data_IF_068203559045
#
_entry.id   IF_068203559045
#
_cell.length_a   1.000
_cell.length_b   1.000
_cell.length_c   1.000
_cell.angle_alpha   90.00
_cell.angle_beta   90.00
_cell.angle_gamma   90.00
#
_symmetry.space_group_name_H-M   'P 1'
#
loop_
_entity.id
_entity.type
_entity.pdbx_description
1 polymer ?
#
# COMPACT_ATOMS: atom_id res chain seq x y z
N UNK A 1 1.10 -15.10 7.06
CA UNK A 1 2.13 -14.75 5.79
C UNK A 1 3.42 -14.59 5.91
N UNK A 2 4.03 -15.19 4.82
CA UNK A 2 5.52 -14.62 5.20
C UNK A 2 6.02 -13.17 5.05
N UNK A 3 5.32 -12.45 3.90
CA UNK A 3 5.58 -11.39 3.98
C UNK A 3 5.76 -10.49 5.56
N UNK A 4 4.88 -10.80 6.48
CA UNK A 4 4.65 -10.05 7.77
C UNK A 4 6.15 -10.56 8.63
N UNK A 5 5.89 -12.02 8.36
CA UNK A 5 6.57 -13.08 9.13
C UNK A 5 8.32 -12.59 8.83
N UNK A 6 8.65 -11.84 7.68
CA UNK A 6 9.95 -11.90 7.09
C UNK A 6 10.32 -10.28 7.37
N UNK A 7 9.58 -9.32 7.43
CA UNK A 7 9.52 -7.91 7.79
C UNK A 7 9.87 -7.57 8.92
N UNK A 8 10.67 -6.10 8.67
CA UNK A 8 11.55 -5.81 9.85
C UNK A 8 9.86 -4.78 10.42
N UNK A 9 10.60 -3.89 11.83
CA UNK A 9 10.12 -2.95 12.38
C UNK A 9 10.19 -1.69 11.30
N UNK A 10 9.00 -1.20 11.42
CA UNK A 10 9.09 -0.13 10.17
C UNK A 10 9.16 -0.74 8.91
N UNK A 11 8.98 -1.65 8.08
CA UNK A 11 8.95 -2.44 6.68
C UNK A 11 7.43 -1.66 5.98
N UNK A 12 8.05 -1.28 5.09
CA UNK A 12 6.95 -0.37 3.79
C UNK A 12 6.65 -1.35 2.58
N UNK A 13 5.12 -0.91 2.41
CA UNK A 13 4.83 -2.17 0.78
C UNK A 13 4.48 -0.76 0.23
N UNK A 14 5.76 -0.30 -1.16
CA UNK A 14 5.02 0.40 -1.96
C UNK A 14 4.70 0.05 -3.23
N UNK A 15 3.64 0.23 -3.99
CA UNK A 15 3.45 -0.44 -5.28
C UNK A 15 2.22 0.46 -6.05
N UNK A 16 1.83 0.36 -7.36
CA UNK A 16 0.91 1.53 -8.30
C UNK A 16 0.23 0.65 -8.75
N UNK A 17 -1.01 0.74 -8.78
CA UNK A 17 -2.21 0.31 -9.50
C UNK A 17 -2.91 1.25 -10.79
N UNK A 18 -3.81 0.61 -11.44
CA UNK A 18 -4.56 1.96 -12.25
C UNK A 18 -5.66 2.37 -11.65
N UNK A 19 -6.07 1.93 -10.50
CA UNK A 19 -6.62 2.63 -9.51
C UNK A 19 -6.61 3.62 -8.21
N UNK A 20 -7.19 4.45 -7.96
CA UNK A 20 -6.96 5.28 -7.40
C UNK A 20 -7.15 5.00 -5.84
N UNK A 21 -8.35 3.77 -5.63
CA UNK A 21 -7.98 3.17 -4.20
C UNK A 21 -7.27 2.19 -4.02
N UNK A 22 -6.99 2.01 -3.08
CA UNK A 22 -6.37 0.82 -2.72
C UNK A 22 -7.10 -0.49 -3.01
N UNK A 23 -6.69 -2.27 -3.97
CA UNK A 23 -7.38 -2.89 -4.10
C UNK A 23 -7.25 -3.93 -3.14
N UNK A 24 -6.53 -3.86 -1.92
CA UNK A 24 -6.28 -4.57 -1.11
C UNK A 24 -7.58 -5.12 -0.53
N UNK A 25 -8.29 -4.21 -0.03
CA UNK A 25 -9.78 -4.39 1.21
C UNK A 25 -10.23 -5.12 0.38
N UNK A 26 -10.59 -6.71 0.78
CA UNK A 26 -10.99 -7.26 0.15
C UNK A 26 -11.02 -8.63 -0.31
N UNK A 27 -9.44 -8.35 -0.98
CA UNK A 27 -8.49 -9.61 -1.48
C UNK A 27 -7.53 -10.12 -0.72
N UNK A 28 -7.64 -9.18 0.03
CA UNK A 28 -6.10 -10.27 1.51
C UNK A 28 -7.37 -10.44 2.55
N UNK A 29 -6.83 -11.74 3.11
CA UNK A 29 -7.42 -11.87 4.63
C UNK A 29 -7.61 -10.38 5.42
N UNK A 30 -8.39 -10.17 6.58
CA UNK A 30 -8.88 -9.03 7.18
C UNK A 30 -7.45 -9.02 8.32
N UNK A 31 -6.85 -10.19 9.31
CA UNK A 31 -6.10 -10.10 9.89
C UNK A 31 -4.81 -10.24 9.11
N UNK A 32 -4.35 -10.25 7.77
CA UNK A 32 -3.06 -9.91 6.96
C UNK A 32 -3.27 -8.61 6.99
N UNK A 33 -4.23 -8.03 6.51
CA UNK A 33 -3.97 -6.71 5.98
C UNK A 33 -4.21 -5.71 7.55
N UNK A 34 -4.86 -5.74 8.42
CA UNK A 34 -5.01 -5.21 9.94
C UNK A 34 -3.63 -4.90 10.47
N UNK A 35 -2.54 -5.47 10.06
CA UNK A 35 -0.87 -5.70 10.79
C UNK A 35 -0.59 -4.93 9.97
N UNK A 36 -0.80 -4.28 8.74
CA UNK A 36 -0.34 -3.08 7.60
C UNK A 36 -1.39 -1.84 7.91
N UNK A 37 -0.30 -0.59 8.31
CA UNK A 37 -1.61 0.51 8.34
C UNK A 37 -1.08 1.37 6.81
N UNK A 38 -2.34 1.61 6.59
CA UNK A 38 -2.48 2.30 5.07
C UNK A 38 -2.20 4.08 5.24
N UNK A 39 -1.10 4.10 4.66
CA UNK A 39 -0.96 5.84 4.46
C UNK A 39 -1.52 6.37 3.20
N UNK A 40 -2.87 6.89 3.73
CA UNK A 40 -3.47 7.66 2.70
C UNK A 40 -3.11 8.76 1.99
N UNK A 41 -3.03 9.32 2.95
CA UNK A 41 -2.61 10.65 2.43
C UNK A 41 -1.30 10.86 1.64
N UNK A 42 -0.06 10.55 2.21
CA UNK A 42 0.84 10.03 1.52
C UNK A 42 1.31 8.76 0.22
N UNK A 43 -0.04 8.18 0.19
CA UNK A 43 -0.44 7.45 -1.08
C UNK A 43 -0.84 8.72 -1.78
N UNK A 44 -1.47 9.49 -1.68
CA UNK A 44 -1.91 10.47 -2.43
C UNK A 44 -1.29 11.52 -2.98
N UNK A 45 -0.16 12.10 -1.86
CA UNK A 45 0.96 12.68 -2.63
C UNK A 45 1.81 12.16 -3.45
N UNK A 46 2.11 10.68 -3.16
CA UNK A 46 2.69 9.92 -4.38
C UNK A 46 2.14 10.09 -5.67
N UNK A 47 1.38 9.81 -5.51
CA UNK A 47 0.33 9.99 -6.67
C UNK A 47 0.55 10.85 -7.71
N UNK A 48 0.36 12.28 -6.98
CA UNK A 48 0.58 13.62 -7.88
C UNK A 48 1.98 13.78 -7.77
N UNK A 49 2.41 13.24 -7.32
CA UNK A 49 4.26 13.50 -7.92
C UNK A 49 4.67 12.40 -9.08
N UNK A 50 3.85 11.30 -9.13
CA UNK A 50 3.91 10.36 -10.12
C UNK A 50 3.66 11.07 -11.84
N UNK A 51 4.94 10.59 -12.23
CA UNK A 51 4.37 11.49 -13.69
C UNK A 51 4.67 10.17 -14.74
N UNK A 52 4.08 9.20 -14.44
CA UNK A 52 4.32 7.60 -15.20
C UNK A 52 2.20 7.83 -15.36
N UNK A 53 1.68 8.43 -16.32
CA UNK A 53 0.31 8.55 -15.86
C UNK A 53 -0.63 7.05 -16.54
N UNK A 54 0.04 6.21 -16.32
CA UNK A 54 -0.63 5.19 -16.70
C UNK A 54 -1.10 4.40 -15.50
N UNK A 55 -0.73 4.73 -14.43
CA UNK A 55 -1.12 4.53 -13.02
C UNK A 55 -2.39 5.36 -12.67
N UNK A 56 -3.27 5.13 -11.67
CA UNK A 56 -4.02 5.91 -11.00
C UNK A 56 -4.32 6.13 -9.50
N UNK A 57 -2.94 4.98 -8.63
CA UNK A 57 -3.15 5.15 -7.56
C UNK A 57 -1.59 4.79 -6.99
N UNK A 58 -0.75 5.69 -6.63
CA UNK A 58 0.18 5.10 -5.44
C UNK A 58 -0.15 4.57 -3.94
N UNK A 59 0.29 3.58 -3.94
CA UNK A 59 -0.51 2.87 -2.34
C UNK A 59 1.18 2.57 -1.86
N UNK A 60 1.01 3.04 -0.33
CA UNK A 60 1.70 2.61 0.88
C UNK A 60 1.07 2.10 2.18
N UNK A 61 1.74 1.24 2.27
CA UNK A 61 1.29 0.64 3.61
C UNK A 61 2.53 0.54 4.76
N UNK A 62 2.26 0.46 5.80
CA UNK A 62 3.52 0.49 6.95
C UNK A 62 3.29 -0.33 7.57
N UNK A 63 4.27 -1.49 8.27
CA UNK A 63 3.83 -2.65 9.08
C UNK A 63 3.72 -1.52 10.52
N UNK A 64 2.73 -2.15 11.18
CA UNK A 64 2.63 -1.83 12.58
C UNK A 64 3.01 -1.91 13.33
#
# INVERSE_FOLDING_TARGET
>A
SEITRTARPGARVLFRTAAEPSLLPGRLPDPLLDRWDYRAEESAGYTVRDRSAIYGGVHLYTLR
#
